data_IF_876801391979
#
_entry.id   IF_876801391979
#
_cell.length_a   1.000
_cell.length_b   1.000
_cell.length_c   1.000
_cell.angle_alpha   90.00
_cell.angle_beta   90.00
_cell.angle_gamma   90.00
#
_symmetry.space_group_name_H-M   'P 1'
#
loop_
_entity.id
_entity.type
_entity.pdbx_description
1 polymer ?
#
# COMPACT_ATOMS: atom_id res chain seq x y z
N UNK A 1 0.68 -12.72 3.47
CA UNK A 1 0.05 -14.00 2.65
C UNK A 1 -0.97 -13.66 1.81
N UNK A 2 -1.09 -14.11 0.69
CA UNK A 2 -1.76 -13.74 -0.39
C UNK A 2 -2.85 -14.74 0.18
N UNK A 3 -3.99 -14.27 0.10
CA UNK A 3 -5.51 -15.04 0.34
C UNK A 3 -5.85 -15.83 -0.92
N UNK A 4 -5.48 -17.15 -0.76
CA UNK A 4 -5.71 -17.93 -1.76
C UNK A 4 -7.52 -18.31 -1.90
N UNK A 5 -8.10 -18.12 -2.95
CA UNK A 5 -9.58 -17.99 -3.25
C UNK A 5 -9.74 -19.33 -4.16
N UNK A 6 -10.40 -20.69 -3.47
CA UNK A 6 -10.08 -21.63 -4.14
C UNK A 6 -11.68 -21.72 -4.00
N UNK A 7 -11.68 -21.55 -5.18
CA UNK A 7 -13.16 -21.92 -6.18
C UNK A 7 -13.42 -23.35 -6.21
N UNK A 8 -14.08 -24.08 -5.54
CA UNK A 8 -14.21 -25.81 -5.64
C UNK A 8 -15.55 -25.35 -5.99
N UNK A 9 -15.87 -25.95 -7.23
CA UNK A 9 -16.94 -26.17 -7.82
C UNK A 9 -17.48 -28.05 -8.19
N UNK A 10 -18.34 -28.44 -6.84
CA UNK A 10 -18.55 -29.88 -6.41
C UNK A 10 -19.84 -29.75 -7.23
N UNK A 11 -19.94 -30.26 -7.94
CA UNK A 11 -21.51 -31.20 -9.25
C UNK A 11 -21.24 -32.36 -8.66
N UNK A 12 -22.18 -32.34 -7.81
CA UNK A 12 -23.13 -33.94 -7.67
C UNK A 12 -24.36 -34.41 -8.68
N UNK A 13 -24.46 -35.16 -9.56
CA UNK A 13 -25.61 -35.35 -9.92
C UNK A 13 -25.79 -36.53 -9.02
N UNK A 14 -27.20 -37.00 -8.50
CA UNK A 14 -27.80 -37.66 -8.24
C UNK A 14 -29.30 -37.90 -9.33
N UNK A 15 -29.18 -38.90 -9.70
CA UNK A 15 -30.87 -38.95 -10.80
C UNK A 15 -31.97 -39.58 -9.71
N UNK A 16 -32.74 -38.58 -9.08
CA UNK A 16 -34.03 -38.49 -8.71
C UNK A 16 -35.19 -37.58 -8.93
N UNK A 17 -36.09 -38.09 -9.76
CA UNK A 17 -36.75 -36.85 -10.20
C UNK A 17 -38.08 -36.13 -9.06
N UNK A 18 -36.67 -35.52 -8.37
CA UNK A 18 -37.49 -33.84 -7.72
C UNK A 18 -36.59 -32.80 -8.45
N UNK A 19 -37.09 -31.72 -8.86
CA UNK A 19 -36.50 -30.98 -9.42
C UNK A 19 -34.88 -30.31 -8.53
N UNK A 20 -33.90 -31.11 -8.44
CA UNK A 20 -32.80 -30.84 -8.42
C UNK A 20 -32.27 -29.38 -8.39
N UNK A 21 -32.50 -28.56 -7.57
CA UNK A 21 -31.97 -26.87 -7.93
C UNK A 21 -30.81 -27.08 -7.57
N UNK A 22 -29.81 -27.08 -8.45
CA UNK A 22 -28.42 -26.76 -8.72
C UNK A 22 -28.03 -25.46 -8.25
N UNK A 23 -27.38 -25.17 -6.68
CA UNK A 23 -27.18 -24.68 -6.04
C UNK A 23 -25.30 -23.99 -6.18
N UNK A 24 -24.88 -22.50 -6.43
CA UNK A 24 -23.77 -22.44 -6.11
C UNK A 24 -23.28 -21.95 -5.04
N UNK A 25 -22.39 -22.35 -4.52
CA UNK A 25 -22.06 -22.20 -3.09
C UNK A 25 -20.48 -21.32 -3.30
N UNK A 26 -20.80 -20.08 -2.59
CA UNK A 26 -19.84 -19.12 -2.84
C UNK A 26 -19.24 -18.77 -1.09
N UNK A 27 -17.95 -19.54 -1.38
CA UNK A 27 -17.40 -19.24 0.17
C UNK A 27 -16.50 -18.59 0.42
N UNK A 28 -17.06 -17.47 1.21
CA UNK A 28 -16.20 -16.25 1.94
C UNK A 28 -15.12 -16.13 2.95
N UNK A 29 -14.14 -15.44 2.72
CA UNK A 29 -12.92 -15.71 3.78
C UNK A 29 -13.03 -15.13 5.56
N UNK A 30 -14.67 -14.89 5.47
CA UNK A 30 -15.19 -15.03 6.75
C UNK A 30 -15.93 -16.51 7.42
N UNK A 31 -15.78 -17.72 6.64
CA UNK A 31 -16.63 -18.82 6.81
C UNK A 31 -18.09 -18.91 6.25
N UNK A 32 -18.80 -17.54 6.09
CA UNK A 32 -20.12 -17.79 5.64
C UNK A 32 -19.91 -17.94 4.32
N UNK A 33 -21.26 -19.47 3.80
CA UNK A 33 -21.47 -20.03 2.76
C UNK A 33 -22.95 -18.81 2.02
N UNK A 34 -22.44 -18.54 0.79
CA UNK A 34 -23.49 -17.79 0.14
C UNK A 34 -24.07 -18.77 -0.74
N UNK A 35 -25.33 -19.33 -0.86
CA UNK A 35 -26.16 -19.95 -1.92
C UNK A 35 -26.81 -19.43 -2.35
N UNK A 36 -26.46 -19.92 -3.95
CA UNK A 36 -27.09 -19.39 -5.50
C UNK A 36 -28.18 -19.93 -5.87
N UNK A 37 -29.37 -19.97 -6.16
CA UNK A 37 -29.86 -21.13 -6.95
C UNK A 37 -29.43 -21.02 -8.64
N UNK A 38 -28.78 -21.57 -9.40
CA UNK A 38 -28.64 -21.22 -10.33
C UNK A 38 -29.50 -21.19 -11.64
N UNK A 39 -30.76 -20.93 -11.53
CA UNK A 39 -31.48 -21.01 -12.44
C UNK A 39 -31.99 -19.62 -12.50
N UNK A 40 -31.14 -18.89 -10.97
CA UNK A 40 -31.42 -17.34 -11.44
C UNK A 40 -30.38 -16.48 -11.37
N UNK A 41 -29.30 -17.16 -11.88
CA UNK A 41 -28.43 -16.67 -12.86
C UNK A 41 -28.56 -15.93 -13.92
N UNK A 42 -28.24 -14.80 -14.44
CA UNK A 42 -28.13 -14.84 -15.85
C UNK A 42 -26.79 -14.60 -16.12
N UNK A 43 -26.13 -13.92 -15.48
CA UNK A 43 -24.58 -13.88 -15.91
C UNK A 43 -23.81 -13.70 -14.26
N UNK A 44 -22.85 -14.42 -14.57
CA UNK A 44 -21.41 -14.29 -12.96
C UNK A 44 -20.11 -13.34 -13.62
N UNK A 45 -20.16 -12.30 -13.06
CA UNK A 45 -19.22 -11.28 -13.77
C UNK A 45 -18.51 -11.61 -12.81
N UNK A 46 -17.26 -12.09 -12.67
CA UNK A 46 -16.09 -11.72 -11.49
C UNK A 46 -14.99 -10.63 -12.14
N UNK A 47 -15.34 -9.94 -10.85
CA UNK A 47 -14.13 -8.63 -11.53
C UNK A 47 -12.83 -8.86 -10.79
N UNK A 48 -11.71 -8.83 -10.76
CA UNK A 48 -10.75 -8.66 -10.07
C UNK A 48 -10.25 -7.52 -9.66
N UNK A 49 -10.12 -6.96 -8.73
CA UNK A 49 -9.46 -5.98 -8.41
C UNK A 49 -8.28 -5.84 -8.75
N UNK A 50 -8.02 -4.80 -9.90
CA UNK A 50 -6.30 -4.79 -10.30
C UNK A 50 -5.88 -3.99 -9.05
N UNK A 51 -4.92 -4.63 -8.49
CA UNK A 51 -3.93 -3.27 -6.98
C UNK A 51 -3.53 -2.16 -7.83
N UNK A 52 -4.02 -1.79 -8.83
CA UNK A 52 -3.51 -0.63 -9.50
C UNK A 52 -1.69 -0.97 -9.60
N UNK A 53 -0.76 0.05 -9.91
CA UNK A 53 0.76 0.36 -10.05
C UNK A 53 0.78 0.69 -8.72
N UNK A 54 2.10 0.60 -8.31
CA UNK A 54 2.98 1.38 -7.20
C UNK A 54 2.43 2.94 -7.43
N UNK A 55 2.63 3.70 -6.87
CA UNK A 55 2.92 5.31 -6.53
C UNK A 55 4.06 5.92 -7.55
N UNK A 56 4.09 7.04 -7.75
CA UNK A 56 5.40 7.73 -8.42
C UNK A 56 5.43 8.66 -7.86
N UNK A 57 6.56 9.19 -6.60
CA UNK A 57 7.23 10.31 -6.27
C UNK A 57 8.50 10.64 -6.12
N UNK A 58 8.88 11.54 -5.62
CA UNK A 58 10.11 12.25 -5.87
C UNK A 58 10.19 12.63 -4.50
N UNK A 59 11.75 13.07 -3.61
CA UNK A 59 11.95 12.77 -2.37
C UNK A 59 12.48 14.57 -3.13
N UNK A 60 11.90 15.67 -1.41
CA UNK A 60 12.40 16.64 -1.80
C UNK A 60 14.12 17.46 -1.15
N UNK A 61 15.10 17.87 -1.22
CA UNK A 61 16.18 18.07 -0.42
C UNK A 61 15.79 18.85 0.91
N UNK A 62 16.65 18.29 1.60
CA UNK A 62 16.33 19.03 3.10
C UNK A 62 17.13 20.25 2.97
N UNK A 63 16.40 21.23 3.62
CA UNK A 63 16.45 22.57 4.15
C UNK A 63 15.75 22.52 5.74
N UNK A 64 16.34 23.65 6.24
CA UNK A 64 16.07 24.17 7.98
C UNK A 64 16.69 23.04 8.69
N UNK A 65 18.28 22.98 8.28
CA UNK A 65 19.32 21.66 8.83
C UNK A 65 19.49 22.28 10.04
N UNK A 66 19.03 21.74 11.09
CA UNK A 66 19.47 22.12 12.72
C UNK A 66 20.95 20.94 13.35
N UNK A 67 21.17 21.14 14.68
CA UNK A 67 21.73 19.87 15.43
C UNK A 67 21.02 19.13 15.54
N UNK A 68 19.66 18.96 15.20
CA UNK A 68 18.51 17.93 15.75
C UNK A 68 17.25 18.13 15.02
N UNK A 69 17.06 18.89 13.71
CA UNK A 69 16.31 18.80 13.09
C UNK A 69 16.31 18.74 11.66
N UNK A 70 15.56 18.91 10.77
CA UNK A 70 15.69 18.81 9.25
C UNK A 70 14.11 19.01 9.01
N UNK A 71 13.95 20.03 7.90
CA UNK A 71 12.46 19.81 6.99
C UNK A 71 12.92 19.56 5.72
N UNK A 72 12.10 18.64 5.05
CA UNK A 72 12.25 17.67 3.86
C UNK A 72 10.72 17.54 3.69
N UNK A 73 10.64 16.67 2.58
CA UNK A 73 8.93 15.91 2.17
C UNK A 73 9.05 15.02 1.14
N UNK A 74 7.78 15.05 0.01
CA UNK A 74 7.91 14.83 -1.14
C UNK A 74 6.93 14.88 -1.82
N UNK A 75 6.50 14.78 -3.22
CA UNK A 75 5.58 15.16 -3.96
C UNK A 75 4.96 13.51 -4.85
N UNK A 76 4.19 13.38 -4.77
CA UNK A 76 3.46 12.18 -5.07
C UNK A 76 3.05 12.45 -6.89
N UNK A 77 3.07 12.11 -7.74
CA UNK A 77 2.50 12.88 -9.13
C UNK A 77 2.02 12.47 -9.63
N UNK A 78 1.68 10.88 -9.43
CA UNK A 78 0.57 9.52 -9.48
C UNK A 78 0.41 8.63 -8.46
N UNK A 79 -0.81 7.78 -8.34
CA UNK A 79 -1.46 7.34 -7.35
C UNK A 79 -1.10 5.49 -7.81
N UNK A 80 -0.85 5.70 -9.32
CA UNK A 80 -0.53 4.21 -9.74
C UNK A 80 -2.41 3.37 -10.37
N UNK A 81 -3.16 4.86 -9.96
CA UNK A 81 -4.37 3.93 -9.79
C UNK A 81 -5.33 3.10 -8.95
N UNK A 82 -4.43 3.38 -7.50
CA UNK A 82 -5.53 2.90 -6.20
C UNK A 82 -5.31 4.45 -5.26
N UNK A 83 -5.65 4.58 -4.48
CA UNK A 83 -5.87 5.92 -3.84
C UNK A 83 -4.00 5.53 -2.86
N UNK A 84 -3.24 6.28 -2.87
CA UNK A 84 -2.29 6.14 -1.55
C UNK A 84 -3.05 6.71 -0.33
N UNK A 85 -2.48 5.31 0.64
CA UNK A 85 -3.28 5.77 1.81
C UNK A 85 -2.34 6.03 3.12
N UNK A 86 -1.21 5.83 3.09
CA UNK A 86 -0.33 6.51 3.55
C UNK A 86 1.26 6.93 2.90
N UNK A 87 1.38 8.13 3.09
CA UNK A 87 2.40 8.63 2.98
C UNK A 87 3.87 9.61 3.68
N UNK A 88 4.86 9.82 3.56
CA UNK A 88 5.65 10.13 4.29
C UNK A 88 7.04 10.06 3.99
N UNK A 89 8.30 10.24 4.80
CA UNK A 89 9.78 10.14 4.92
C UNK A 89 10.08 8.83 5.31
N UNK A 90 10.79 8.40 4.70
CA UNK A 90 11.56 7.13 6.28
C UNK A 90 13.22 7.58 5.86
N UNK A 91 13.85 7.56 7.10
CA UNK A 91 15.35 7.89 7.15
C UNK A 91 15.89 7.27 7.76
N UNK A 92 17.04 7.13 7.77
CA UNK A 92 18.19 6.40 8.74
C UNK A 92 19.77 6.81 8.34
N UNK A 93 20.56 6.53 9.06
CA UNK A 93 22.34 6.93 8.74
C UNK A 93 22.69 5.68 7.70
N UNK A 94 21.82 5.02 7.20
CA UNK A 94 22.43 4.39 6.13
C UNK A 94 21.92 4.39 4.97
N UNK A 95 22.55 4.05 3.63
CA UNK A 95 21.93 4.02 2.12
C UNK A 95 20.11 3.36 1.92
N UNK A 96 19.62 4.04 1.17
CA UNK A 96 18.69 2.89 0.86
C UNK A 96 17.39 2.69 2.45
N UNK A 97 17.08 4.09 2.63
CA UNK A 97 16.06 3.79 3.93
C UNK A 97 14.61 3.39 3.55
N UNK A 98 14.41 2.29 4.02
CA UNK A 98 13.15 2.00 3.70
C UNK A 98 12.12 2.13 4.99
N UNK A 99 10.87 1.86 4.82
CA UNK A 99 9.58 2.01 5.91
C UNK A 99 9.71 1.07 7.48
N UNK A 100 10.93 -0.23 6.99
CA UNK A 100 11.66 -0.60 7.88
C UNK A 100 12.62 0.49 8.96
N UNK A 101 12.79 1.29 8.47
CA UNK A 101 13.50 2.34 8.90
C UNK A 101 12.88 3.48 10.08
N UNK A 102 13.76 4.50 10.39
CA UNK A 102 12.61 5.56 11.47
C UNK A 102 11.67 6.09 9.80
N UNK A 103 10.36 6.41 10.52
CA UNK A 103 9.46 6.66 9.39
C UNK A 103 8.67 8.08 9.92
N UNK A 104 8.32 9.30 8.59
CA UNK A 104 6.73 9.83 9.48
C UNK A 104 5.59 9.66 8.79
N UNK A 105 4.12 10.14 9.22
CA UNK A 105 3.26 9.48 8.86
C UNK A 105 3.04 11.22 8.66
N UNK A 106 2.57 11.22 7.05
CA UNK A 106 2.27 13.12 6.73
C UNK A 106 1.09 12.90 6.10
N UNK A 107 0.23 11.97 6.30
CA UNK A 107 -0.96 11.41 5.46
C UNK A 107 -0.74 10.70 4.34
N UNK A 108 -2.10 11.16 3.80
CA UNK A 108 -2.74 10.26 2.43
C UNK A 108 -3.05 11.18 1.06
N UNK A 109 -3.51 10.78 0.08
CA UNK A 109 -3.19 11.12 -1.04
C UNK A 109 -1.91 11.47 -2.27
N UNK A 110 -2.36 12.68 -3.11
CA UNK A 110 -1.15 12.88 -4.33
C UNK A 110 -0.62 14.20 -3.52
N UNK A 111 0.35 14.57 -4.25
CA UNK A 111 0.50 15.61 -4.46
C UNK A 111 1.93 16.20 -2.88
N UNK A 112 2.57 17.10 -2.98
CA UNK A 112 3.33 17.63 -1.97
C UNK A 112 3.29 17.14 -0.60
N UNK A 113 3.89 17.16 0.34
CA UNK A 113 3.90 17.24 1.17
C UNK A 113 5.53 17.66 2.38
N UNK A 114 4.97 17.77 2.98
CA UNK A 114 6.33 18.02 4.35
C UNK A 114 6.66 17.29 5.61
N UNK A 115 7.89 16.71 5.33
CA UNK A 115 7.80 16.06 6.78
C UNK A 115 9.18 17.07 7.64
N UNK A 116 8.82 16.87 8.90
CA UNK A 116 9.82 17.77 9.82
C UNK A 116 10.20 16.55 10.82
N UNK A 117 11.64 16.51 10.78
CA UNK A 117 12.60 15.64 11.50
C UNK A 117 12.49 16.33 12.41
N UNK A 118 12.75 15.23 13.84
CA UNK A 118 13.41 15.77 15.22
C UNK A 118 13.71 15.10 16.16
N UNK A 119 14.58 15.08 17.07
CA UNK A 119 15.53 14.54 17.94
C UNK A 119 16.86 13.74 17.03
N UNK A 120 17.29 14.33 15.98
CA UNK A 120 18.53 14.18 14.94
C UNK A 120 19.50 14.21 16.54
N UNK A 121 20.83 13.32 15.62
CA UNK A 121 22.09 13.66 16.78
C UNK A 121 22.56 14.54 15.44
N UNK A 122 23.66 15.35 16.35
CA UNK A 122 24.07 16.10 15.86
C UNK A 122 25.55 16.03 15.04
N UNK A 123 25.88 16.78 14.05
CA UNK A 123 27.13 16.29 13.00
C UNK A 123 26.64 15.06 12.17
N UNK A 124 25.42 14.13 11.87
CA UNK A 124 25.49 13.22 11.89
C UNK A 124 24.94 13.36 10.45
N UNK A 125 25.40 12.37 9.36
CA UNK A 125 25.17 12.17 7.94
C UNK A 125 23.57 11.49 8.10
N UNK A 126 22.42 11.59 7.34
CA UNK A 126 21.68 10.72 7.17
C UNK A 126 20.75 11.02 6.19
N UNK A 127 20.52 9.71 5.39
CA UNK A 127 19.70 9.67 4.05
C UNK A 127 18.24 9.44 4.10
N UNK A 128 17.73 9.96 3.52
CA UNK A 128 16.05 10.16 3.41
C UNK A 128 15.60 9.88 1.81
N UNK A 129 14.36 9.31 2.09
CA UNK A 129 13.31 8.88 0.94
C UNK A 129 12.04 9.21 0.79
N UNK A 130 11.28 10.07 0.48
CA UNK A 130 9.96 9.77 0.45
C UNK A 130 9.32 8.65 0.21
N UNK A 131 8.08 8.12 0.95
CA UNK A 131 7.40 6.86 0.71
C UNK A 131 6.15 6.96 0.49
N UNK A 132 5.10 6.54 -0.34
CA UNK A 132 3.50 6.38 -1.04
C UNK A 132 3.25 4.87 -0.61
N UNK A 133 2.08 4.56 0.20
CA UNK A 133 1.70 3.15 -0.14
C UNK A 133 0.24 3.41 -0.19
N UNK A 134 -0.08 2.32 -1.44
CA UNK A 134 -1.15 2.43 -2.49
C UNK A 134 -1.45 0.79 -1.74
N UNK A 135 -2.24 0.02 -2.82
CA UNK A 135 -3.16 -1.20 -2.93
C UNK A 135 -1.98 -2.71 -3.27
N UNK A 136 -1.26 -1.70 -4.26
CA UNK A 136 -0.07 -2.32 -5.04
C UNK A 136 1.12 -2.38 -4.00
N UNK A 137 1.62 -1.84 -3.32
CA UNK A 137 2.73 -1.30 -2.22
C UNK A 137 3.12 -0.39 -1.61
N UNK A 138 4.65 -0.62 -1.48
CA UNK A 138 5.05 0.88 -1.23
C UNK A 138 5.81 1.65 -1.94
N UNK A 139 5.66 2.46 -2.66
CA UNK A 139 6.75 3.14 -3.93
C UNK A 139 7.66 4.13 -2.83
N UNK A 140 8.81 4.09 -3.42
CA UNK A 140 10.13 5.12 -2.75
C UNK A 140 10.99 6.00 -3.77
N UNK A 141 10.61 7.35 -3.40
CA UNK A 141 11.19 8.31 -4.47
C UNK A 141 12.71 8.59 -4.35
N UNK A 142 13.37 9.25 -4.88
CA UNK A 142 14.94 9.02 -5.19
C UNK A 142 15.51 9.21 -3.86
N UNK A 143 16.79 8.68 -3.51
CA UNK A 143 17.45 9.08 -2.04
C UNK A 143 18.10 10.45 -2.09
N UNK A 144 17.77 11.10 -0.91
CA UNK A 144 18.27 12.31 -0.85
C UNK A 144 19.10 12.09 0.93
N UNK A 145 20.07 13.27 0.92
CA UNK A 145 21.27 12.80 2.07
C UNK A 145 21.15 14.39 2.66
N UNK A 146 21.65 14.71 3.78
CA UNK A 146 22.08 15.97 4.71
C UNK A 146 22.86 15.27 5.66
N UNK A 147 23.34 16.43 6.14
CA UNK A 147 24.21 16.20 7.48
C UNK A 147 23.31 17.31 8.52
N UNK A 148 23.48 16.70 9.88
CA UNK A 148 22.61 17.48 10.83
C UNK A 148 24.45 18.52 11.31
N UNK A 149 24.03 20.10 11.67
CA UNK A 149 25.16 20.73 11.94
C UNK A 149 25.69 20.32 13.55
N UNK A 150 27.08 20.54 13.66
CA UNK A 150 27.93 20.65 15.14
C UNK A 150 27.23 22.01 15.51
N UNK A 151 26.89 21.25 17.14
CA UNK A 151 26.96 21.71 18.43
C UNK A 151 27.55 22.97 18.78
#
# INVERSE_FOLDING_TARGET
MKPRIILLAVLFMSSTLLSAQTIMNIHQSNGTVLQIPLNTIDSITYTIPNPGNLATLTTTNASNVTTASATLGGNITADGGSSVTQRGVCYGTSTNPTTANSTTNDGSGTGSFISNLAGLTANTTYYVRAYATNSAGTAYGNEVSFTTTGG
#
